data_IF_696062970621
#
_entry.id   IF_696062970621
#
_cell.length_a   1.000
_cell.length_b   1.000
_cell.length_c   1.000
_cell.angle_alpha   90.00
_cell.angle_beta   90.00
_cell.angle_gamma   90.00
#
_symmetry.space_group_name_H-M   'P 1'
#
loop_
_entity.id
_entity.type
_entity.pdbx_description
1 polymer ?
#
# COMPACT_ATOMS: atom_id res chain seq x y z
N UNK A 1 -1.65 -7.74 17.51
CA UNK A 1 -2.95 -7.79 18.02
C UNK A 1 -3.39 -8.36 18.73
N UNK A 2 -3.21 -10.02 18.61
CA UNK A 2 -4.12 -10.97 20.13
C UNK A 2 -2.87 -11.32 21.32
N UNK A 3 -1.43 -11.18 20.70
CA UNK A 3 -0.08 -11.26 21.84
C UNK A 3 0.33 -9.88 22.05
N UNK A 4 0.19 -8.96 20.89
CA UNK A 4 1.16 -7.80 20.62
C UNK A 4 2.32 -7.96 20.52
N UNK A 5 2.88 -8.77 20.18
CA UNK A 5 4.02 -9.20 19.07
C UNK A 5 4.27 -9.99 18.69
N UNK A 6 5.26 -10.16 17.23
CA UNK A 6 5.45 -11.02 16.33
C UNK A 6 5.47 -12.45 16.93
N UNK A 7 5.23 -13.72 16.28
CA UNK A 7 5.46 -14.81 16.89
C UNK A 7 7.32 -15.63 16.75
N UNK A 8 7.60 -15.08 15.96
CA UNK A 8 8.99 -15.53 16.12
C UNK A 8 10.07 -14.28 16.16
N UNK A 9 9.47 -13.26 16.85
CA UNK A 9 10.64 -12.13 17.06
C UNK A 9 11.64 -12.50 17.98
N UNK A 10 12.72 -12.09 17.47
CA UNK A 10 14.13 -12.41 17.80
C UNK A 10 14.95 -11.29 18.02
N UNK A 11 16.47 -11.46 18.76
CA UNK A 11 16.94 -9.82 18.84
C UNK A 11 18.29 -9.82 17.41
N UNK A 12 18.35 -10.43 16.63
CA UNK A 12 18.86 -10.86 15.29
C UNK A 12 18.30 -11.46 14.62
N UNK A 13 18.06 -10.67 13.16
CA UNK A 13 17.34 -11.56 11.76
C UNK A 13 17.72 -12.99 11.75
N UNK A 14 19.10 -13.77 12.06
CA UNK A 14 19.57 -14.68 11.60
C UNK A 14 18.86 -15.58 12.59
N UNK A 15 18.69 -15.23 14.02
CA UNK A 15 17.69 -16.09 14.69
C UNK A 15 16.17 -15.85 14.96
N UNK A 16 15.96 -14.94 14.29
CA UNK A 16 14.39 -14.93 13.74
C UNK A 16 14.32 -15.78 12.24
N UNK A 17 15.23 -15.62 11.15
CA UNK A 17 14.88 -16.39 10.86
C UNK A 17 14.89 -17.92 11.21
N UNK A 18 15.60 -18.39 12.01
CA UNK A 18 15.75 -19.80 12.39
C UNK A 18 14.84 -20.47 13.12
N UNK A 19 14.19 -19.15 13.87
CA UNK A 19 12.78 -19.14 14.66
C UNK A 19 11.43 -19.93 13.30
N UNK A 20 11.65 -19.14 12.49
CA UNK A 20 10.78 -18.93 10.91
C UNK A 20 10.68 -20.46 10.47
N UNK A 21 12.59 -20.82 10.63
CA UNK A 21 12.28 -22.10 9.33
C UNK A 21 12.20 -23.76 10.89
N UNK A 22 11.69 -23.73 11.84
CA UNK A 22 12.31 -24.21 12.81
C UNK A 22 10.60 -23.85 13.86
N UNK A 23 9.96 -23.53 12.84
CA UNK A 23 8.14 -23.17 13.21
C UNK A 23 7.99 -23.99 13.97
N UNK A 24 7.48 -25.29 13.81
CA UNK A 24 7.35 -26.24 15.00
C UNK A 24 7.55 -26.24 16.20
N UNK A 25 9.26 -26.25 16.52
CA UNK A 25 9.45 -25.90 17.87
C UNK A 25 9.25 -24.72 18.42
N UNK A 26 9.64 -23.75 17.67
CA UNK A 26 9.35 -22.25 17.96
C UNK A 26 8.36 -21.53 18.30
N UNK A 27 7.71 -22.21 17.46
CA UNK A 27 6.16 -21.16 17.75
C UNK A 27 5.95 -21.73 19.33
N UNK A 28 5.32 -20.31 20.05
CA UNK A 28 5.03 -20.56 21.26
C UNK A 28 3.76 -19.46 21.92
N UNK A 29 2.86 -19.73 21.75
CA UNK A 29 1.89 -19.26 22.13
C UNK A 29 1.96 -18.16 23.52
N UNK A 30 2.50 -17.44 24.22
CA UNK A 30 2.57 -16.91 25.94
C UNK A 30 1.26 -17.22 26.64
N UNK A 31 1.00 -17.99 27.60
CA UNK A 31 0.01 -18.25 28.38
C UNK A 31 -0.27 -17.08 29.17
N UNK A 32 0.42 -15.87 29.23
CA UNK A 32 -0.44 -14.83 29.49
C UNK A 32 -1.01 -14.22 28.74
N UNK A 33 -1.08 -14.35 27.31
CA UNK A 33 -1.93 -13.80 26.16
C UNK A 33 -3.40 -14.00 26.48
N UNK A 34 -3.73 -15.04 27.57
CA UNK A 34 -5.16 -15.66 27.32
C UNK A 34 -6.15 -15.49 26.09
N UNK A 35 -5.59 -16.17 25.43
CA UNK A 35 -6.38 -15.91 23.98
C UNK A 35 -7.41 -17.44 24.05
N UNK A 36 -8.47 -17.38 23.37
CA UNK A 36 -9.74 -17.99 23.35
C UNK A 36 -9.17 -19.29 22.40
N UNK A 37 -10.16 -20.34 22.51
CA UNK A 37 -9.25 -21.92 22.23
C UNK A 37 -9.14 -21.22 20.26
N UNK A 38 -10.42 -20.76 20.06
CA UNK A 38 -10.56 -20.50 18.50
C UNK A 38 -9.50 -19.80 17.98
N UNK A 39 -9.33 -18.36 18.57
CA UNK A 39 -7.90 -17.74 18.39
C UNK A 39 -6.35 -18.83 18.23
N UNK A 40 -6.16 -19.03 19.43
CA UNK A 40 -4.99 -20.05 19.63
C UNK A 40 -4.94 -21.69 18.02
N UNK A 41 -6.25 -22.13 17.91
CA UNK A 41 -6.90 -23.00 16.72
C UNK A 41 -6.22 -22.31 15.37
N UNK A 42 -6.78 -20.77 15.36
CA UNK A 42 -6.68 -20.34 13.97
C UNK A 42 -4.75 -19.86 13.61
N UNK A 43 -3.95 -19.20 14.71
CA UNK A 43 -2.84 -19.34 14.68
C UNK A 43 -2.12 -20.79 14.47
N UNK A 44 -2.54 -21.72 15.04
CA UNK A 44 -1.80 -23.07 14.85
C UNK A 44 -2.49 -23.55 13.37
N UNK A 45 -3.41 -23.35 12.76
CA UNK A 45 -3.77 -23.52 11.55
C UNK A 45 -3.26 -22.73 10.48
N UNK A 46 -2.61 -21.62 10.91
CA UNK A 46 -2.03 -20.43 9.57
C UNK A 46 -0.38 -20.96 10.19
N UNK A 47 -0.09 -20.54 10.74
CA UNK A 47 1.46 -21.07 11.36
C UNK A 47 2.08 -22.44 11.18
N UNK A 48 1.69 -22.77 9.78
CA UNK A 48 2.25 -24.46 9.58
C UNK A 48 2.37 -24.86 8.38
N UNK A 49 2.97 -26.07 8.06
CA UNK A 49 3.49 -26.51 6.79
C UNK A 49 2.45 -25.92 5.56
N UNK A 50 2.87 -25.31 4.49
CA UNK A 50 2.06 -24.80 3.67
C UNK A 50 1.35 -26.37 2.89
N UNK A 51 1.46 -26.88 3.07
CA UNK A 51 1.01 -28.33 2.19
C UNK A 51 -0.47 -28.78 3.42
N UNK A 52 -0.52 -28.26 4.84
CA UNK A 52 -1.80 -28.33 5.73
C UNK A 52 -2.35 -26.68 6.01
N UNK A 53 -1.80 -25.86 5.36
CA UNK A 53 -2.13 -24.67 5.98
C UNK A 53 -3.66 -24.58 5.46
N UNK A 54 -4.66 -23.85 6.78
CA UNK A 54 -5.74 -23.28 6.53
C UNK A 54 -6.02 -21.98 5.58
N UNK A 55 -6.52 -22.62 4.14
CA UNK A 55 -6.86 -21.54 2.91
C UNK A 55 -6.10 -21.93 1.94
N UNK A 56 -5.66 -23.34 2.00
CA UNK A 56 -5.12 -23.73 0.94
C UNK A 56 -6.09 -24.08 -0.13
N UNK A 57 -6.96 -24.86 0.07
CA UNK A 57 -7.96 -25.04 -0.70
C UNK A 57 -8.71 -23.79 -0.78
N UNK A 58 -8.85 -22.74 -0.85
CA UNK A 58 -9.60 -21.28 -0.82
C UNK A 58 -9.95 -20.20 0.26
N UNK A 59 -10.34 -19.24 -0.05
CA UNK A 59 -10.60 -18.23 1.12
C UNK A 59 -12.07 -18.56 2.28
N UNK A 60 -12.91 -19.56 1.65
CA UNK A 60 -13.61 -20.08 2.30
C UNK A 60 -13.30 -21.14 3.98
N UNK A 61 -12.66 -21.93 3.56
CA UNK A 61 -11.93 -22.08 4.84
C UNK A 61 -11.39 -21.93 6.04
N UNK A 62 -10.90 -20.57 5.45
CA UNK A 62 -10.50 -19.33 6.44
C UNK A 62 -12.15 -18.36 7.22
N UNK A 63 -12.60 -18.34 6.13
CA UNK A 63 -14.25 -17.67 6.69
C UNK A 63 -15.04 -18.76 7.83
N UNK A 64 -15.22 -20.18 7.30
CA UNK A 64 -15.87 -21.11 8.00
C UNK A 64 -15.01 -20.73 9.54
N UNK A 65 -14.02 -20.87 9.66
CA UNK A 65 -13.40 -21.09 10.88
C UNK A 65 -13.84 -20.14 12.28
N UNK A 66 -13.99 -20.98 13.47
CA UNK A 66 -14.77 -20.84 14.40
C UNK A 66 -14.47 -19.24 14.69
N UNK A 67 -13.23 -19.18 14.96
CA UNK A 67 -12.78 -17.94 15.28
C UNK A 67 -13.30 -16.47 14.62
N UNK A 68 -14.14 -16.71 13.41
CA UNK A 68 -14.80 -15.33 12.32
C UNK A 68 -16.20 -15.80 12.48
N UNK A 69 -16.92 -16.81 13.36
CA UNK A 69 -18.12 -16.81 13.29
C UNK A 69 -19.14 -15.78 13.91
N UNK A 70 -18.48 -14.30 14.04
CA UNK A 70 -19.02 -13.25 14.52
C UNK A 70 -19.07 -12.46 13.42
N UNK A 71 -18.59 -12.59 12.27
CA UNK A 71 -18.46 -12.02 11.36
C UNK A 71 -19.25 -12.55 9.93
N UNK A 72 -20.40 -11.63 9.75
CA UNK A 72 -20.78 -12.04 8.47
C UNK A 72 -20.03 -11.81 7.24
N UNK A 73 -19.68 -12.31 6.64
CA UNK A 73 -18.84 -12.19 5.10
C UNK A 73 -19.80 -12.43 4.20
N UNK A 74 -21.18 -12.78 4.41
CA UNK A 74 -22.39 -12.81 3.05
C UNK A 74 -22.85 -11.32 2.64
N UNK A 75 -22.85 -10.52 3.52
CA UNK A 75 -23.12 -9.36 3.77
C UNK A 75 -21.87 -8.37 2.98
N UNK A 76 -22.44 -7.38 3.13
CA UNK A 76 -21.39 -5.82 2.81
C UNK A 76 -20.25 -5.53 3.99
N UNK A 77 -19.36 -6.38 4.20
CA UNK A 77 -18.37 -5.92 5.36
C UNK A 77 -17.49 -4.50 5.59
N UNK A 78 -17.55 -4.01 4.08
CA UNK A 78 -17.26 -2.82 4.35
C UNK A 78 -18.08 -1.33 4.42
N UNK A 79 -19.46 -1.89 4.97
CA UNK A 79 -20.71 -0.80 5.48
C UNK A 79 -20.68 -1.45 6.63
N UNK A 80 -20.07 -2.25 7.23
CA UNK A 80 -19.77 -2.06 8.86
C UNK A 80 -19.12 -1.22 9.44
N UNK A 81 -19.77 -0.88 10.82
CA UNK A 81 -18.65 0.54 11.59
C UNK A 81 -17.38 -0.32 11.61
N UNK A 82 -16.52 0.34 11.64
CA UNK A 82 -14.87 -0.08 11.97
C UNK A 82 -15.07 0.23 13.43
N UNK A 83 -13.75 -0.46 14.14
CA UNK A 83 -13.97 -0.93 15.63
C UNK A 83 -12.90 0.52 15.71
N UNK A 84 -12.07 1.39 14.58
CA UNK A 84 -11.80 2.28 15.42
C UNK A 84 -11.86 3.68 13.82
N UNK A 85 -12.57 4.52 14.39
CA UNK A 85 -12.72 5.57 12.85
C UNK A 85 -11.69 7.04 13.61
N UNK A 86 -10.64 7.61 12.61
CA UNK A 86 -9.83 8.35 12.98
C UNK A 86 -10.65 9.55 12.75
N UNK A 87 -10.25 10.23 13.12
CA UNK A 87 -10.53 11.92 13.75
C UNK A 87 -9.52 12.72 12.85
N UNK A 88 -10.26 12.81 11.32
CA UNK A 88 -9.57 13.69 10.64
C UNK A 88 -9.83 14.85 10.43
N UNK A 89 -9.18 16.22 10.92
CA UNK A 89 -9.56 17.64 11.03
C UNK A 89 -9.62 18.56 9.42
N UNK A 90 -8.87 17.99 9.09
CA UNK A 90 -8.68 18.77 7.47
C UNK A 90 -8.26 17.46 6.38
N UNK A 91 -8.37 17.82 5.04
CA UNK A 91 -8.57 16.98 4.02
C UNK A 91 -6.32 16.82 3.89
N UNK A 92 -5.78 17.19 4.38
CA UNK A 92 -4.05 17.11 4.51
C UNK A 92 -3.42 16.74 6.23
N UNK A 93 -4.42 16.25 6.88
CA UNK A 93 -4.22 16.14 8.14
C UNK A 93 -3.14 14.39 8.21
N UNK A 94 -1.99 14.76 8.39
CA UNK A 94 -1.07 13.34 8.99
C UNK A 94 -1.16 12.69 10.31
N UNK A 95 -1.94 13.18 11.00
CA UNK A 95 -2.06 13.14 12.52
C UNK A 95 -1.69 11.81 12.93
N UNK A 96 -2.19 11.06 11.94
CA UNK A 96 -2.46 9.03 12.40
C UNK A 96 -1.02 8.35 11.38
N UNK A 97 0.11 9.48 11.10
CA UNK A 97 1.48 9.29 10.61
C UNK A 97 2.22 9.58 11.96
N UNK A 98 3.89 9.24 11.69
CA UNK A 98 4.77 9.24 12.39
C UNK A 98 5.29 10.51 11.43
N UNK A 99 6.31 11.53 12.40
CA UNK A 99 6.47 12.40 12.14
C UNK A 99 8.47 12.06 11.35
N UNK A 100 8.69 12.20 10.02
CA UNK A 100 10.09 12.02 9.87
C UNK A 100 10.98 12.59 10.23
N UNK A 101 12.51 12.00 10.54
CA UNK A 101 13.25 12.05 10.82
C UNK A 101 14.07 12.85 9.55
N UNK A 102 14.31 13.85 9.37
CA UNK A 102 14.96 14.67 8.25
C UNK A 102 16.19 14.26 8.55
N UNK A 103 16.85 13.85 9.49
CA UNK A 103 18.62 13.69 9.54
C UNK A 103 18.55 12.14 9.30
N UNK A 104 17.68 11.22 9.99
CA UNK A 104 17.62 9.90 9.71
C UNK A 104 17.94 9.57 8.09
N UNK A 105 16.82 10.41 7.23
CA UNK A 105 16.42 10.28 5.88
C UNK A 105 17.34 11.22 5.11
N UNK A 106 17.86 12.06 5.56
CA UNK A 106 19.40 12.46 5.08
C UNK A 106 20.63 11.40 4.90
N UNK A 107 20.84 10.72 5.56
CA UNK A 107 22.13 9.26 6.21
C UNK A 107 21.83 8.16 5.14
N UNK A 108 20.30 8.23 5.16
CA UNK A 108 19.95 6.74 4.15
C UNK A 108 19.97 7.04 2.59
N UNK A 109 20.23 8.45 2.31
CA UNK A 109 19.98 8.64 0.97
C UNK A 109 21.50 8.75 0.81
N UNK A 110 22.52 9.38 1.64
CA UNK A 110 23.92 9.70 1.55
C UNK A 110 24.61 7.95 1.22
N UNK A 111 24.12 7.03 2.06
CA UNK A 111 24.59 5.80 2.17
C UNK A 111 24.12 4.99 0.75
N UNK A 112 22.61 5.13 0.25
CA UNK A 112 22.39 4.97 -1.37
C UNK A 112 22.91 5.69 -2.38
N UNK A 113 23.14 6.64 -2.19
CA UNK A 113 24.22 7.39 -3.02
C UNK A 113 25.47 6.99 -3.00
N UNK A 114 26.60 6.40 -1.94
CA UNK A 114 27.55 5.79 -2.00
C UNK A 114 27.83 4.53 -2.12
N UNK A 115 26.45 3.48 -2.16
CA UNK A 115 27.26 2.43 -2.53
C UNK A 115 25.71 2.06 -4.47
N UNK A 116 25.36 2.73 -4.71
CA UNK A 116 25.49 3.26 -6.18
C UNK A 116 26.16 2.91 -7.30
N UNK A 117 26.04 1.44 -7.44
CA UNK A 117 27.59 0.68 -8.30
C UNK A 117 27.68 0.96 -9.55
N UNK A 118 28.56 1.77 -9.82
CA UNK A 118 29.55 2.56 -10.50
C UNK A 118 29.23 1.58 -12.35
N UNK A 119 28.67 0.95 -12.72
CA UNK A 119 28.22 0.15 -13.69
C UNK A 119 27.96 1.14 -15.39
N UNK A 120 29.20 1.29 -16.09
CA UNK A 120 28.83 1.60 -17.09
C UNK A 120 28.23 1.36 -18.44
N UNK A 121 27.81 -0.10 -18.10
CA UNK A 121 26.85 -1.24 -18.86
C UNK A 121 25.61 -1.11 -18.76
N UNK A 122 25.33 -0.93 -17.20
CA UNK A 122 23.71 -0.81 -16.39
C UNK A 122 22.96 0.54 -17.11
N UNK A 123 22.17 0.59 -17.50
CA UNK A 123 21.50 1.91 -17.75
C UNK A 123 20.06 2.00 -16.51
N UNK A 124 20.54 2.24 -15.62
CA UNK A 124 18.93 2.53 -14.63
C UNK A 124 18.26 3.07 -15.31
N UNK A 125 17.91 4.32 -16.23
CA UNK A 125 16.84 4.77 -16.58
C UNK A 125 16.29 4.02 -17.35
N UNK A 126 16.36 2.88 -17.74
CA UNK A 126 15.54 2.04 -18.06
C UNK A 126 14.63 0.98 -17.08
N UNK A 127 14.99 1.21 -16.20
CA UNK A 127 14.09 0.36 -15.27
C UNK A 127 12.95 0.92 -14.86
N UNK A 128 13.18 1.83 -15.06
CA UNK A 128 11.28 3.02 -15.13
C UNK A 128 10.87 3.35 -16.47
N UNK A 129 11.35 2.50 -17.19
CA UNK A 129 10.47 2.95 -19.11
C UNK A 129 8.99 2.17 -18.91
N UNK A 130 8.00 3.13 -19.17
CA UNK A 130 6.83 3.35 -19.19
C UNK A 130 6.40 3.04 -18.11
N UNK A 131 6.54 3.67 -16.98
CA UNK A 131 6.36 3.83 -15.38
C UNK A 131 5.43 4.68 -15.40
N UNK A 132 4.82 5.90 -16.31
CA UNK A 132 4.19 6.81 -16.60
C UNK A 132 2.71 5.93 -16.98
N UNK A 133 2.15 6.29 -15.74
CA UNK A 133 0.67 5.94 -15.57
C UNK A 133 -0.15 7.06 -15.29
N UNK A 134 -1.01 7.39 -16.80
CA UNK A 134 -2.64 8.18 -16.49
C UNK A 134 -3.82 7.17 -16.33
N UNK A 135 -4.56 8.07 -15.90
CA UNK A 135 -5.58 6.92 -15.20
C UNK A 135 -6.89 7.67 -16.67
N UNK A 136 -6.46 8.54 -17.02
CA UNK A 136 -7.69 8.87 -18.12
C UNK A 136 -7.13 9.34 -19.64
N UNK A 137 -7.41 8.77 -20.75
CA UNK A 137 -7.54 9.07 -21.58
C UNK A 137 -9.01 9.30 -22.65
N UNK A 138 -9.60 10.03 -21.89
CA UNK A 138 -11.04 10.09 -22.81
C UNK A 138 -11.45 11.30 -23.03
N UNK A 139 -11.08 12.34 -22.35
CA UNK A 139 -11.25 13.57 -22.67
C UNK A 139 -10.03 14.32 -24.42
N UNK A 140 -10.15 13.46 -25.18
CA UNK A 140 -9.67 13.74 -26.19
C UNK A 140 -8.36 14.55 -26.36
N UNK A 141 -7.39 14.83 -25.74
CA UNK A 141 -6.38 15.65 -25.83
C UNK A 141 -5.06 14.26 -26.23
N UNK A 142 -4.57 14.97 -27.05
CA UNK A 142 -3.14 13.95 -28.15
C UNK A 142 -2.26 13.53 -27.10
N UNK A 143 -2.30 12.08 -27.19
CA UNK A 143 -1.80 10.91 -26.44
C UNK A 143 0.25 11.75 -25.86
N UNK A 144 0.74 12.56 -26.81
CA UNK A 144 1.91 12.58 -26.74
C UNK A 144 2.58 14.41 -27.40
N UNK A 145 3.54 14.97 -26.78
CA UNK A 145 4.08 15.68 -27.78
C UNK A 145 4.91 15.16 -28.85
N UNK A 146 4.40 15.43 -30.27
CA UNK A 146 4.74 14.96 -31.41
C UNK A 146 5.85 15.77 -31.34
N UNK A 147 7.43 15.57 -31.60
CA UNK A 147 8.62 15.77 -31.47
C UNK A 147 8.84 16.53 -33.47
N UNK A 148 8.27 17.72 -32.98
CA UNK A 148 8.18 18.43 -34.74
C UNK A 148 9.67 19.02 -34.73
N UNK A 149 10.40 18.07 -35.61
CA UNK A 149 11.96 18.46 -35.66
C UNK A 149 11.73 19.65 -37.23
N UNK A 150 12.75 19.92 -36.72
CA UNK A 150 13.14 21.49 -37.74
C UNK A 150 12.15 22.63 -38.75
N UNK A 151 12.35 23.71 -38.10
CA UNK A 151 11.61 24.52 -39.52
C UNK A 151 11.41 26.25 -38.73
N UNK A 152 12.47 26.97 -39.09
CA UNK A 152 12.62 28.39 -38.82
C UNK A 152 11.73 28.98 -39.32
N UNK A 153 11.26 30.39 -38.44
CA UNK A 153 10.85 31.93 -38.97
C UNK A 153 9.18 31.90 -38.77
N UNK A 154 9.62 32.92 -37.57
CA UNK A 154 9.13 34.62 -37.43
C UNK A 154 7.61 34.78 -38.25
N UNK A 155 6.58 35.63 -37.32
CA UNK A 155 5.43 36.46 -37.58
C UNK A 155 4.91 36.81 -36.97
N UNK A 156 5.38 37.79 -36.24
CA UNK A 156 4.05 38.81 -35.68
C UNK A 156 2.65 38.87 -35.37
N UNK A 157 1.98 39.49 -34.22
CA UNK A 157 0.61 39.04 -33.55
C UNK A 157 -0.53 40.04 -34.53
N UNK A 158 -2.31 39.43 -34.20
CA UNK A 158 -3.20 40.49 -34.35
C UNK A 158 -4.15 39.58 -33.45
N UNK A 159 -4.76 40.66 -33.37
CA UNK A 159 -5.53 41.03 -32.03
C UNK A 159 -7.66 40.87 -32.40
N UNK A 160 -8.30 40.01 -31.83
CA UNK A 160 -9.35 40.67 -31.88
C UNK A 160 -10.24 40.05 -31.03
N UNK A 161 -10.93 40.68 -29.68
CA UNK A 161 -12.73 40.31 -29.30
C UNK A 161 -12.94 39.24 -28.30
N UNK A 162 -13.08 39.87 -27.52
CA UNK A 162 -14.37 39.10 -26.29
C UNK A 162 -15.34 38.44 -26.98
N UNK A 163 -15.91 37.33 -26.13
CA UNK A 163 -17.60 37.65 -25.85
C UNK A 163 -17.28 36.71 -25.00
N UNK A 164 -17.97 36.67 -23.52
CA UNK A 164 -18.24 35.78 -22.35
C UNK A 164 -19.77 34.80 -22.67
N UNK A 165 -19.74 33.56 -22.43
CA UNK A 165 -20.88 33.50 -21.17
C UNK A 165 -20.71 32.30 -20.46
N UNK A 166 -20.97 32.43 -19.48
CA UNK A 166 -21.06 31.66 -18.29
C UNK A 166 -22.30 30.82 -18.10
N UNK A 167 -22.15 29.46 -17.95
CA UNK A 167 -23.28 28.71 -17.50
C UNK A 167 -22.86 27.90 -16.40
N UNK A 168 -22.79 28.16 -14.89
CA UNK A 168 -23.03 27.00 -13.92
C UNK A 168 -23.47 25.65 -14.01
N UNK A 169 -22.83 24.79 -13.18
CA UNK A 169 -23.40 23.15 -12.68
C UNK A 169 -22.83 22.76 -11.68
N UNK A 170 -23.64 23.43 -10.38
CA UNK A 170 -22.84 22.94 -9.49
C UNK A 170 -23.65 20.93 -9.25
N UNK A 171 -22.47 20.08 -8.93
CA UNK A 171 -22.55 18.72 -8.73
C UNK A 171 -21.70 18.22 -7.73
N UNK A 172 -21.91 18.68 -6.85
CA UNK A 172 -21.02 18.40 -5.79
C UNK A 172 -21.61 16.94 -5.12
N UNK A 173 -20.42 16.02 -5.71
CA UNK A 173 -20.42 14.64 -5.44
C UNK A 173 -19.16 14.87 -4.59
N UNK A 174 -19.42 14.78 -3.04
CA UNK A 174 -18.05 14.46 -2.28
C UNK A 174 -17.70 13.44 -2.03
N UNK A 175 -15.91 13.26 -2.13
CA UNK A 175 -14.82 11.85 -2.45
C UNK A 175 -15.10 11.12 -1.25
N UNK A 176 -15.66 9.72 -1.56
CA UNK A 176 -15.35 8.95 -0.80
C UNK A 176 -13.57 8.26 -0.22
N UNK A 177 -13.12 8.49 0.49
CA UNK A 177 -12.01 8.08 0.90
C UNK A 177 -11.84 7.00 1.30
N UNK A 178 -11.16 5.90 0.66
CA UNK A 178 -10.73 4.20 0.64
C UNK A 178 -9.96 4.61 1.91
#
# INVERSE_FOLDING_TARGET
MLVGQPPFLASTPSETQYKVLNWEATLQIPKNAKLSPEGTDLILKLCCGADRRLGRNGAEEIKSHGFFVPIDFSGDLRKQTAPYTPNIRYPADTSNFDAVDEAALALERAEAAASAPNDPGRHPEHAFFEFTFRRFFDDGAQAYPVRAGTGSALGVPGNIAEAGTEEAGDGQGSPVYV
#
